data_IF_101495288082
#
_entry.id   IF_101495288082
#
_cell.length_a   1.000
_cell.length_b   1.000
_cell.length_c   1.000
_cell.angle_alpha   90.00
_cell.angle_beta   90.00
_cell.angle_gamma   90.00
#
_symmetry.space_group_name_H-M   'P 1'
#
loop_
_entity.id
_entity.type
_entity.pdbx_description
1 polymer ?
#
# COMPACT_ATOMS: atom_id res chain seq x y z
N UNK A 1 18.89 56.62 -44.62
CA UNK A 1 19.96 55.50 -44.41
C UNK A 1 20.30 56.26 -42.67
N UNK A 2 19.60 55.65 -41.89
CA UNK A 2 20.01 56.20 -40.37
C UNK A 2 20.16 54.84 -40.07
N UNK A 3 21.32 54.87 -39.11
CA UNK A 3 21.82 53.34 -38.12
C UNK A 3 21.56 53.38 -37.09
N UNK A 4 20.52 52.24 -36.81
CA UNK A 4 20.49 52.35 -34.99
C UNK A 4 20.98 51.14 -34.36
N UNK A 5 21.95 52.22 -33.44
CA UNK A 5 22.81 51.84 -32.82
C UNK A 5 22.44 50.32 -31.64
N UNK A 6 22.48 49.23 -31.64
CA UNK A 6 22.19 48.20 -30.11
C UNK A 6 22.79 48.68 -29.31
N UNK A 7 23.08 48.86 -28.19
CA UNK A 7 23.39 48.81 -27.13
C UNK A 7 24.00 47.46 -26.36
N UNK A 8 24.98 47.03 -25.88
CA UNK A 8 25.25 45.98 -25.48
C UNK A 8 24.91 45.31 -23.80
N UNK A 9 23.53 45.19 -23.51
CA UNK A 9 22.75 44.66 -22.74
C UNK A 9 21.47 44.21 -23.16
N UNK A 10 21.11 43.79 -24.25
CA UNK A 10 19.89 43.09 -24.17
C UNK A 10 19.97 41.71 -23.89
N UNK A 11 19.99 41.11 -23.06
CA UNK A 11 19.67 39.71 -22.15
C UNK A 11 18.16 39.13 -22.79
N UNK A 12 18.78 38.78 -23.99
CA UNK A 12 17.68 38.07 -24.59
C UNK A 12 17.53 36.46 -24.21
N UNK A 13 16.97 36.28 -22.60
CA UNK A 13 16.40 35.25 -22.68
C UNK A 13 16.36 34.29 -23.50
N UNK A 14 16.81 33.45 -23.95
CA UNK A 14 16.37 32.00 -25.03
C UNK A 14 15.41 31.42 -24.23
N UNK A 15 13.77 31.79 -24.60
CA UNK A 15 13.21 31.01 -24.26
C UNK A 15 13.68 30.25 -25.55
N UNK A 16 13.55 28.73 -25.20
CA UNK A 16 14.31 28.04 -26.35
C UNK A 16 12.68 27.47 -26.80
N UNK A 17 12.24 27.97 -27.69
CA UNK A 17 10.81 27.19 -28.82
C UNK A 17 11.03 26.22 -28.42
N UNK A 18 10.09 24.95 -28.04
CA UNK A 18 10.52 23.55 -27.92
C UNK A 18 10.21 23.09 -29.66
N UNK A 19 10.44 22.19 -30.48
CA UNK A 19 10.06 21.52 -31.60
C UNK A 19 8.80 20.98 -30.65
N UNK A 20 7.58 21.43 -31.33
CA UNK A 20 6.16 20.48 -30.78
C UNK A 20 6.80 18.81 -31.40
N UNK A 21 6.34 18.34 -30.26
CA UNK A 21 6.29 16.69 -30.38
C UNK A 21 7.26 15.89 -29.53
N UNK A 22 8.14 16.26 -28.89
CA UNK A 22 9.07 15.58 -28.17
C UNK A 22 9.31 15.83 -26.39
N UNK A 23 7.96 14.93 -25.99
CA UNK A 23 8.07 15.10 -24.32
C UNK A 23 9.50 14.63 -23.77
N UNK A 24 10.16 15.15 -22.83
CA UNK A 24 11.42 14.66 -22.32
C UNK A 24 11.18 14.04 -21.02
N UNK A 25 11.75 13.34 -20.78
CA UNK A 25 11.66 12.26 -19.45
C UNK A 25 11.99 13.04 -17.73
N UNK A 26 12.88 14.73 -18.20
CA UNK A 26 13.39 15.52 -17.41
C UNK A 26 12.09 16.51 -17.23
N UNK A 27 11.30 17.04 -17.82
CA UNK A 27 10.03 17.74 -17.68
C UNK A 27 9.31 17.55 -16.83
N UNK A 28 8.87 16.50 -16.21
CA UNK A 28 8.06 16.28 -14.69
C UNK A 28 8.74 16.50 -13.72
N UNK A 29 9.91 16.64 -13.80
CA UNK A 29 10.71 17.22 -12.88
C UNK A 29 10.67 18.75 -12.48
N UNK A 30 10.47 19.54 -13.66
CA UNK A 30 10.09 20.73 -13.57
C UNK A 30 9.21 21.29 -13.59
N UNK A 31 8.18 20.26 -13.47
CA UNK A 31 6.49 20.55 -13.38
C UNK A 31 5.65 21.46 -12.22
N UNK A 32 4.63 22.25 -12.30
CA UNK A 32 4.21 22.78 -10.99
C UNK A 32 4.07 21.50 -10.00
N UNK A 33 3.85 22.45 -8.87
CA UNK A 33 3.61 21.44 -7.83
C UNK A 33 2.12 20.70 -7.36
N UNK A 34 1.39 21.57 -8.08
CA UNK A 34 -0.02 21.11 -8.12
C UNK A 34 0.04 19.53 -9.17
N UNK A 35 0.54 19.49 -10.22
CA UNK A 35 0.69 18.36 -11.29
C UNK A 35 1.43 17.30 -10.58
N UNK A 36 2.54 17.58 -9.66
CA UNK A 36 3.45 16.57 -9.33
C UNK A 36 2.24 15.84 -8.20
N UNK A 37 1.35 16.27 -7.10
CA UNK A 37 0.10 16.14 -6.43
C UNK A 37 -0.69 15.42 -6.92
N UNK A 38 -1.14 15.75 -8.42
CA UNK A 38 -1.83 14.61 -9.26
C UNK A 38 -1.54 13.05 -9.11
N UNK A 39 -0.25 13.37 -9.77
CA UNK A 39 0.74 12.48 -10.14
C UNK A 39 1.15 11.67 -9.42
N UNK A 40 1.34 11.93 -7.92
CA UNK A 40 1.76 10.68 -6.99
C UNK A 40 0.06 10.47 -6.15
N UNK A 41 -1.13 10.89 -6.62
CA UNK A 41 -2.12 10.66 -5.78
C UNK A 41 -2.23 9.62 -7.15
N UNK A 42 -2.39 9.50 -8.43
CA UNK A 42 -2.70 8.55 -9.33
C UNK A 42 -1.47 7.37 -9.26
N UNK A 43 -0.24 7.55 -8.38
CA UNK A 43 0.40 6.48 -8.79
C UNK A 43 0.11 5.68 -6.93
N UNK A 44 -0.35 6.28 -6.70
CA UNK A 44 -0.71 5.57 -5.18
C UNK A 44 -1.86 4.77 -5.42
N UNK A 45 -1.81 3.63 -5.51
CA UNK A 45 -2.71 2.51 -5.62
C UNK A 45 -3.23 2.17 -4.40
N UNK A 46 -3.19 2.60 -3.11
CA UNK A 46 -4.32 2.76 -1.97
C UNK A 46 -5.00 3.44 -2.38
N UNK A 47 -4.84 4.69 -2.48
CA UNK A 47 -6.19 5.90 -2.36
C UNK A 47 -6.70 6.25 -4.10
N UNK A 48 -5.87 6.07 -4.94
CA UNK A 48 -6.56 5.80 -6.47
C UNK A 48 -7.49 4.79 -6.88
N UNK A 49 -6.99 3.79 -5.79
CA UNK A 49 -7.64 2.21 -6.89
C UNK A 49 -6.66 2.26 -7.95
N UNK A 50 -6.37 2.53 -8.36
CA UNK A 50 -5.50 2.39 -9.95
C UNK A 50 -4.40 1.27 -9.86
N UNK A 51 -4.72 0.33 -10.90
CA UNK A 51 -3.61 -0.71 -11.12
C UNK A 51 -2.79 -0.18 -12.14
N UNK A 52 -1.58 -0.63 -11.58
CA UNK A 52 -0.08 -0.34 -12.30
C UNK A 52 0.05 -1.45 -13.17
N UNK A 53 0.33 -1.77 -14.19
CA UNK A 53 1.42 -3.63 -14.80
C UNK A 53 2.38 -2.88 -15.25
N UNK A 54 3.23 -3.91 -15.32
CA UNK A 54 5.00 -3.41 -16.05
C UNK A 54 4.60 -4.19 -17.59
N UNK A 55 5.30 -3.36 -17.63
CA UNK A 55 5.58 -3.78 -19.60
C UNK A 55 7.03 -2.97 -19.56
N UNK A 56 7.64 -3.39 -20.93
CA UNK A 56 9.03 -2.75 -21.21
C UNK A 56 8.66 -2.25 -22.65
N UNK A 57 9.55 -1.06 -22.44
CA UNK A 57 9.47 -0.15 -23.61
C UNK A 57 11.53 -0.17 -23.67
N UNK A 58 11.79 -0.33 -25.01
CA UNK A 58 13.08 0.04 -25.11
C UNK A 58 14.28 -0.90 -24.33
N UNK A 59 13.96 -2.16 -23.86
CA UNK A 59 14.53 -2.69 -22.97
C UNK A 59 14.14 -2.23 -21.77
N UNK A 60 13.63 -1.47 -21.30
CA UNK A 60 13.20 -0.90 -19.62
C UNK A 60 12.35 -1.19 -19.37
N UNK A 61 12.04 -1.71 -18.05
CA UNK A 61 10.81 -1.97 -17.55
C UNK A 61 10.41 -0.69 -17.16
N UNK A 62 9.10 -0.71 -17.36
CA UNK A 62 8.43 0.61 -16.75
C UNK A 62 6.72 0.32 -16.81
N UNK A 63 6.00 1.06 -16.03
CA UNK A 63 4.75 0.71 -15.32
C UNK A 63 3.98 1.10 -16.11
N UNK A 64 2.95 1.00 -16.20
CA UNK A 64 1.69 1.21 -17.09
C UNK A 64 0.66 1.16 -17.05
N UNK A 65 -0.06 1.75 -17.23
CA UNK A 65 -2.10 1.80 -16.59
C UNK A 65 -2.73 2.24 -18.03
N UNK A 66 -4.34 1.77 -17.70
CA UNK A 66 -4.77 1.91 -18.71
C UNK A 66 -5.76 3.66 -18.65
N UNK A 67 -6.03 3.90 -19.42
CA UNK A 67 -6.83 5.59 -19.33
C UNK A 67 -7.91 6.12 -18.33
N UNK A 68 -9.07 4.80 -19.17
CA UNK A 68 -10.50 4.30 -18.03
C UNK A 68 -10.36 4.24 -17.02
N UNK A 69 -8.75 3.74 -16.13
CA UNK A 69 -8.54 3.33 -15.14
C UNK A 69 -8.26 5.05 -13.81
N UNK A 70 -7.56 5.69 -14.83
CA UNK A 70 -6.88 7.46 -14.52
C UNK A 70 -8.11 8.18 -14.44
N UNK A 71 -8.87 7.89 -15.53
CA UNK A 71 -10.45 8.99 -15.94
C UNK A 71 -11.56 8.39 -14.17
N UNK A 72 -11.18 6.77 -13.89
CA UNK A 72 -12.20 6.84 -12.88
C UNK A 72 -11.67 7.02 -11.68
N UNK A 73 -10.17 6.90 -11.49
CA UNK A 73 -9.29 7.53 -10.19
C UNK A 73 -9.48 9.14 -9.87
N UNK A 74 -9.77 9.97 -10.79
CA UNK A 74 -10.01 11.77 -10.90
C UNK A 74 -11.35 11.78 -10.42
N UNK A 75 -12.37 10.85 -10.49
CA UNK A 75 -13.64 11.21 -10.46
C UNK A 75 -13.81 10.48 -8.91
N UNK A 76 -12.79 10.12 -8.20
CA UNK A 76 -13.30 9.95 -6.99
C UNK A 76 -13.56 10.88 -5.70
N UNK A 77 -13.88 11.18 -4.93
CA UNK A 77 -14.18 11.88 -3.39
C UNK A 77 -12.55 12.15 -2.72
N UNK A 78 -12.04 10.99 -2.79
CA UNK A 78 -10.47 11.28 -2.38
C UNK A 78 -9.49 12.12 -3.29
N UNK A 79 -9.91 12.69 -4.46
CA UNK A 79 -8.95 13.25 -5.28
C UNK A 79 -9.14 14.87 -5.00
N UNK A 80 -10.46 15.26 -4.06
CA UNK A 80 -10.35 16.24 -4.09
C UNK A 80 -10.00 16.87 -2.82
N UNK A 81 -9.18 15.77 -2.39
CA UNK A 81 -8.12 16.20 -1.48
C UNK A 81 -7.05 16.66 -1.16
N UNK A 82 -6.51 16.26 -2.78
CA UNK A 82 -5.16 16.33 -3.20
C UNK A 82 -5.07 17.80 -3.99
N UNK A 83 -6.37 18.22 -4.23
CA UNK A 83 -6.44 19.58 -4.93
C UNK A 83 -6.37 20.78 -4.06
N UNK A 84 -5.46 21.71 -4.46
CA UNK A 84 -5.71 23.24 -3.70
C UNK A 84 -7.13 24.17 -3.21
N UNK A 85 -7.55 24.32 -3.01
CA UNK A 85 -8.98 24.53 -1.88
C UNK A 85 -9.36 25.37 -3.07
N UNK A 86 -8.69 26.15 -4.01
CA UNK A 86 -8.92 26.86 -5.25
C UNK A 86 -9.05 26.18 -6.53
N UNK A 87 -8.67 24.94 -6.98
CA UNK A 87 -8.45 24.27 -7.58
C UNK A 87 -10.07 23.38 -7.64
N UNK A 88 -10.52 23.48 -9.16
CA UNK A 88 -11.55 22.69 -9.26
C UNK A 88 -11.33 21.24 -9.55
N UNK A 89 -12.20 20.19 -8.88
CA UNK A 89 -12.23 19.07 -8.76
C UNK A 89 -12.77 18.67 -10.11
N UNK A 90 -12.47 17.76 -10.95
CA UNK A 90 -12.88 17.31 -12.11
C UNK A 90 -14.38 16.19 -12.01
N UNK A 91 -15.58 16.82 -12.47
CA UNK A 91 -16.63 16.37 -12.09
C UNK A 91 -17.19 15.24 -13.10
N UNK A 92 -16.74 15.22 -14.78
CA UNK A 92 -17.10 14.74 -15.29
C UNK A 92 -15.76 14.54 -16.51
N UNK A 93 -15.70 12.95 -17.11
CA UNK A 93 -15.06 12.33 -17.74
C UNK A 93 -14.61 13.50 -18.67
N UNK A 94 -14.92 13.93 -19.12
CA UNK A 94 -14.17 14.90 -20.34
C UNK A 94 -13.48 15.82 -19.77
N UNK A 95 -13.86 16.71 -18.09
CA UNK A 95 -12.82 17.53 -17.53
C UNK A 95 -11.51 16.45 -17.15
N UNK A 96 -11.92 15.28 -16.63
CA UNK A 96 -10.56 13.91 -16.26
C UNK A 96 -9.72 13.74 -17.83
N UNK A 97 -10.41 13.79 -18.35
CA UNK A 97 -8.89 13.60 -20.01
C UNK A 97 -8.53 15.10 -19.92
N UNK A 98 -9.36 16.18 -19.98
CA UNK A 98 -8.31 17.75 -19.93
C UNK A 98 -6.85 17.52 -18.68
N UNK A 99 -7.26 16.81 -17.43
CA UNK A 99 -6.62 17.16 -16.42
C UNK A 99 -5.14 16.09 -17.07
N UNK A 100 -5.46 14.71 -17.57
CA UNK A 100 -4.83 14.03 -18.18
C UNK A 100 -3.88 14.30 -18.89
N UNK A 101 -4.60 15.53 -20.20
CA UNK A 101 -3.73 15.84 -21.40
C UNK A 101 -2.77 17.06 -20.79
N UNK A 102 -3.21 17.27 -19.54
CA UNK A 102 -2.20 18.36 -18.80
C UNK A 102 -0.78 17.73 -18.55
N UNK A 103 -0.95 17.10 -17.63
CA UNK A 103 -0.13 15.78 -17.21
C UNK A 103 0.60 15.12 -18.45
N UNK A 104 0.41 14.74 -19.23
CA UNK A 104 1.29 14.16 -20.82
C UNK A 104 1.96 15.37 -21.15
N UNK A 105 1.50 16.61 -21.70
CA UNK A 105 1.92 17.80 -21.89
C UNK A 105 3.44 18.30 -20.87
N UNK A 106 3.36 17.87 -19.72
CA UNK A 106 4.10 18.43 -18.82
C UNK A 106 5.13 16.89 -18.50
N UNK A 107 5.04 15.74 -18.81
CA UNK A 107 6.04 14.54 -19.05
C UNK A 107 5.47 13.81 -17.99
N UNK A 108 4.73 14.08 -17.70
CA UNK A 108 4.35 12.87 -16.52
C UNK A 108 3.98 11.34 -17.29
N UNK A 109 3.15 11.75 -18.23
CA UNK A 109 2.53 10.30 -18.66
C UNK A 109 3.29 10.01 -20.22
N UNK A 110 2.97 9.19 -20.59
CA UNK A 110 3.02 9.07 -22.23
C UNK A 110 2.06 8.17 -22.92
N UNK A 111 1.91 8.12 -24.05
CA UNK A 111 0.26 7.66 -24.72
C UNK A 111 1.25 5.98 -25.35
N UNK A 112 0.93 4.68 -25.23
CA UNK A 112 1.83 3.62 -25.58
C UNK A 112 0.58 2.58 -26.27
N UNK A 113 1.18 1.91 -27.56
CA UNK A 113 0.60 0.94 -27.67
C UNK A 113 0.53 -0.14 -26.83
N UNK A 114 -0.09 -1.34 -26.72
CA UNK A 114 0.22 -2.45 -26.06
C UNK A 114 1.04 -3.52 -27.20
N UNK A 115 2.01 -3.92 -27.20
CA UNK A 115 2.24 -5.56 -27.83
C UNK A 115 1.93 -7.22 -27.63
N UNK A 116 2.64 -7.79 -28.26
CA UNK A 116 2.34 -9.17 -27.64
C UNK A 116 3.62 -9.36 -25.79
N UNK A 117 3.62 -10.63 -25.35
CA UNK A 117 4.17 -10.96 -24.66
C UNK A 117 5.38 -11.24 -24.74
N UNK A 118 6.45 -10.79 -24.01
CA UNK A 118 8.03 -10.90 -23.80
C UNK A 118 8.59 -12.50 -24.03
N UNK A 119 7.91 -12.97 -24.39
CA UNK A 119 8.05 -14.56 -24.08
C UNK A 119 6.98 -15.23 -23.29
N UNK A 120 6.44 -15.86 -22.43
CA UNK A 120 5.30 -16.46 -22.01
C UNK A 120 3.96 -15.34 -21.40
N UNK A 121 3.00 -16.22 -21.41
CA UNK A 121 1.39 -15.46 -21.59
C UNK A 121 1.61 -14.28 -20.05
N UNK A 122 2.46 -14.64 -19.50
CA UNK A 122 2.95 -13.92 -17.94
C UNK A 122 4.21 -13.17 -17.74
N UNK A 123 4.74 -13.08 -19.00
CA UNK A 123 5.99 -12.14 -18.86
C UNK A 123 5.39 -10.40 -19.05
N UNK A 124 6.38 -9.74 -18.77
CA UNK A 124 5.77 -7.71 -19.34
C UNK A 124 5.29 -7.98 -20.96
N UNK A 125 4.62 -7.41 -21.30
CA UNK A 125 4.45 -6.91 -22.49
C UNK A 125 5.29 -5.87 -23.26
N UNK A 126 5.50 -6.26 -24.14
CA UNK A 126 6.45 -4.59 -24.81
C UNK A 126 5.36 -3.49 -25.05
N UNK A 127 5.65 -2.62 -24.93
CA UNK A 127 5.31 -1.57 -25.33
C UNK A 127 6.24 -0.48 -26.59
N UNK A 128 5.21 -0.15 -27.38
CA UNK A 128 5.65 0.41 -27.83
C UNK A 128 5.19 2.23 -27.79
N UNK A 129 5.89 3.15 -28.31
CA UNK A 129 5.14 4.42 -28.16
C UNK A 129 4.31 4.85 -29.43
N UNK A 130 3.30 5.41 -28.89
CA UNK A 130 1.96 5.58 -30.19
C UNK A 130 1.98 6.65 -30.89
N UNK A 131 2.06 6.68 -32.14
CA UNK A 131 2.81 8.56 -32.61
C UNK A 131 1.64 9.47 -32.57
N UNK A 132 0.52 9.23 -32.43
CA UNK A 132 -0.69 10.10 -31.78
C UNK A 132 -0.84 9.98 -29.91
N UNK A 133 0.38 11.56 -29.40
CA UNK A 133 -0.64 11.68 -28.14
C UNK A 133 -1.65 11.95 -27.76
N UNK A 134 -2.77 11.59 -27.70
CA UNK A 134 -4.31 11.71 -27.42
C UNK A 134 -4.28 11.71 -26.24
N UNK A 135 -5.11 12.33 -25.23
CA UNK A 135 -5.55 11.32 -23.82
C UNK A 135 -6.95 11.01 -25.08
N UNK A 136 -7.38 9.35 -24.26
CA UNK A 136 -8.49 8.98 -24.07
C UNK A 136 -8.34 7.66 -23.09
N UNK A 137 -9.14 7.29 -23.16
CA UNK A 137 -9.63 6.44 -21.93
C UNK A 137 -9.32 4.90 -22.27
N UNK A 138 -9.39 4.89 -23.70
CA UNK A 138 -9.23 3.43 -24.43
C UNK A 138 -8.03 3.50 -24.54
N UNK A 139 -7.01 4.08 -24.69
CA UNK A 139 -5.35 3.96 -24.87
C UNK A 139 -4.42 3.90 -23.25
N UNK A 140 -3.27 3.45 -23.53
CA UNK A 140 -2.66 3.00 -22.07
C UNK A 140 -1.68 3.81 -22.12
N UNK A 141 -1.09 4.16 -21.05
CA UNK A 141 0.02 5.21 -20.67
C UNK A 141 1.26 4.62 -19.76
N UNK A 142 2.64 5.15 -20.11
CA UNK A 142 3.59 4.76 -18.96
C UNK A 142 3.71 5.64 -18.27
N UNK A 143 4.19 5.34 -17.04
CA UNK A 143 4.90 6.26 -16.48
C UNK A 143 6.21 6.95 -16.54
N UNK A 144 6.36 7.99 -16.39
CA UNK A 144 7.97 8.68 -17.20
C UNK A 144 8.59 8.94 -15.63
N UNK A 145 7.79 9.85 -14.85
CA UNK A 145 7.86 10.07 -13.63
C UNK A 145 7.47 8.57 -12.50
N UNK A 146 8.59 8.92 -11.43
CA UNK A 146 8.92 8.13 -10.55
C UNK A 146 8.46 8.54 -8.97
N UNK A 147 7.93 9.78 -9.17
CA UNK A 147 7.71 9.85 -7.82
C UNK A 147 8.64 10.33 -6.48
N UNK A 148 8.36 10.78 -5.38
CA UNK A 148 9.17 11.43 -4.27
C UNK A 148 9.72 10.40 -3.60
N UNK A 149 11.50 10.29 -3.63
CA UNK A 149 11.67 9.31 -3.21
C UNK A 149 12.60 8.62 -1.44
N UNK A 150 12.20 9.87 -0.98
CA UNK A 150 12.43 10.45 0.23
C UNK A 150 11.93 9.74 1.34
N UNK A 151 10.86 8.67 1.00
CA UNK A 151 10.92 7.96 2.65
C UNK A 151 12.03 6.46 2.59
N UNK A 152 12.08 6.32 0.96
CA UNK A 152 13.35 4.87 0.50
C UNK A 152 14.61 5.28 0.91
N UNK A 153 14.45 6.62 0.87
CA UNK A 153 15.78 7.24 1.74
C UNK A 153 15.88 7.43 2.96
N UNK A 154 15.28 7.92 4.08
CA UNK A 154 14.78 7.90 5.31
C UNK A 154 14.81 6.47 6.04
N UNK A 155 14.62 5.22 5.06
CA UNK A 155 14.42 4.33 5.67
C UNK A 155 15.58 3.42 5.48
N UNK A 156 16.12 4.02 4.00
CA UNK A 156 17.69 3.03 4.25
C UNK A 156 18.39 3.95 5.26
N UNK A 157 18.69 5.51 5.31
CA UNK A 157 19.44 6.45 6.42
C UNK A 157 19.38 5.69 7.81
N UNK A 158 17.87 5.51 8.27
CA UNK A 158 17.52 4.74 9.26
C UNK A 158 18.43 3.51 9.53
N UNK A 159 17.90 2.37 8.26
CA UNK A 159 18.82 1.37 8.53
C UNK A 159 20.40 1.32 8.68
N UNK A 160 21.05 2.50 7.87
CA UNK A 160 22.35 2.64 7.88
C UNK A 160 22.77 3.45 9.58
N UNK A 161 22.25 4.47 10.24
CA UNK A 161 22.00 4.78 11.22
C UNK A 161 22.33 3.50 12.68
N UNK A 162 21.03 2.76 12.59
CA UNK A 162 21.29 1.82 13.43
C UNK A 162 22.30 0.43 13.21
N UNK A 163 22.39 0.14 11.97
CA UNK A 163 23.70 -0.31 12.12
C UNK A 163 25.26 0.35 12.59
N UNK A 164 25.63 1.41 12.57
CA UNK A 164 26.35 2.29 12.75
C UNK A 164 26.44 2.54 14.58
N UNK A 165 25.09 2.58 14.89
CA UNK A 165 24.84 2.33 15.90
C UNK A 165 25.41 0.91 16.86
N UNK A 166 24.79 0.02 16.34
CA UNK A 166 25.83 -0.81 16.96
C UNK A 166 26.73 -1.06 16.90
N UNK A 167 27.76 -1.10 15.66
CA UNK A 167 29.11 -1.11 15.41
C UNK A 167 29.60 -0.04 16.55
N UNK A 168 29.51 1.41 16.41
CA UNK A 168 29.89 2.00 17.67
C UNK A 168 29.48 1.97 18.83
N UNK A 169 28.80 0.29 19.79
CA UNK A 169 28.54 0.23 21.16
C UNK A 169 29.91 -0.11 21.58
N UNK A 170 30.92 0.06 21.25
CA UNK A 170 32.27 0.15 21.96
C UNK A 170 32.83 1.86 22.29
N UNK A 171 32.26 2.40 21.62
CA UNK A 171 32.52 4.02 21.69
C UNK A 171 31.27 4.62 22.72
N UNK A 172 30.49 3.98 22.90
CA UNK A 172 29.20 4.42 23.80
C UNK A 172 29.15 5.25 25.29
N UNK A 173 28.59 6.02 25.56
CA UNK A 173 29.12 6.96 26.83
C UNK A 173 28.78 5.66 28.20
N UNK A 174 28.89 5.74 28.99
CA UNK A 174 28.74 4.61 30.18
C UNK A 174 27.52 4.40 30.48
N UNK A 175 26.65 5.39 30.99
CA UNK A 175 25.35 5.27 31.26
C UNK A 175 24.68 4.82 30.08
N UNK A 176 25.02 4.81 28.86
CA UNK A 176 24.06 4.63 27.42
C UNK A 176 24.30 2.93 27.64
N UNK A 177 25.55 2.29 28.17
CA UNK A 177 26.02 0.50 28.19
C UNK A 177 24.90 0.12 29.38
N UNK A 178 25.57 0.69 30.51
CA UNK A 178 24.20 0.34 31.55
C UNK A 178 23.06 0.46 31.47
N UNK A 179 22.46 1.50 30.39
CA UNK A 179 20.68 0.88 30.12
C UNK A 179 20.22 -0.16 29.62
N UNK A 180 21.52 -0.16 28.60
CA UNK A 180 21.27 -1.50 27.57
C UNK A 180 21.32 -2.68 28.83
N UNK A 181 22.36 -2.83 29.63
CA UNK A 181 22.46 -3.79 30.30
C UNK A 181 21.17 -3.86 31.59
N UNK A 182 20.70 -2.70 31.98
CA UNK A 182 19.23 -3.00 32.72
C UNK A 182 18.18 -3.38 31.84
N UNK A 183 18.17 -3.14 30.81
CA UNK A 183 17.25 -2.74 29.20
C UNK A 183 17.14 -4.73 28.91
N UNK A 184 18.23 -5.02 29.17
CA UNK A 184 18.33 -6.79 28.40
C UNK A 184 18.34 -7.48 29.56
N UNK A 185 18.57 -7.31 31.22
CA UNK A 185 18.06 -7.52 32.24
C UNK A 185 16.59 -7.64 32.66
N UNK A 186 15.79 -6.71 31.99
CA UNK A 186 14.81 -6.33 32.05
C UNK A 186 13.89 -7.60 31.47
N UNK A 187 13.92 -7.04 29.70
CA UNK A 187 13.21 -7.92 28.99
C UNK A 187 13.97 -9.81 29.41
N UNK A 188 15.16 -10.04 29.87
CA UNK A 188 15.57 -11.59 30.44
C UNK A 188 14.48 -11.91 31.58
N UNK A 189 13.91 -10.86 32.63
CA UNK A 189 12.85 -10.90 33.57
C UNK A 189 11.80 -11.00 33.48
N UNK A 190 11.17 -10.23 32.23
CA UNK A 190 10.04 -10.19 31.63
C UNK A 190 9.98 -12.09 31.21
N UNK A 191 10.70 -12.45 30.48
CA UNK A 191 10.60 -13.64 30.07
C UNK A 191 10.95 -14.59 31.11
N UNK A 192 11.44 -14.53 31.72
CA UNK A 192 11.51 -16.03 32.66
C UNK A 192 10.54 -15.93 33.65
N UNK A 193 9.47 -14.47 33.97
CA UNK A 193 8.36 -14.48 34.62
C UNK A 193 7.38 -15.16 33.32
N UNK A 194 7.50 -14.82 32.51
CA UNK A 194 6.64 -15.80 31.53
C UNK A 194 6.56 -17.15 31.21
N UNK A 195 8.20 -17.30 31.02
CA UNK A 195 8.31 -19.21 31.15
C UNK A 195 8.07 -19.68 32.63
N UNK A 196 7.82 -18.76 33.69
CA UNK A 196 7.80 -19.20 35.51
C UNK A 196 5.97 -19.35 35.51
N UNK A 197 4.96 -18.78 34.85
CA UNK A 197 3.61 -18.82 34.42
C UNK A 197 3.43 -19.89 33.64
N UNK A 198 4.46 -19.92 32.49
CA UNK A 198 3.58 -21.35 31.62
C UNK A 198 3.98 -22.54 32.54
N UNK A 199 4.98 -22.72 33.50
CA UNK A 199 5.56 -23.88 34.02
C UNK A 199 4.37 -23.80 34.97
N UNK A 200 4.27 -23.08 35.79
CA UNK A 200 3.24 -22.97 36.88
C UNK A 200 2.21 -23.47 36.45
N UNK A 201 1.09 -23.14 35.16
CA UNK A 201 0.51 -23.71 34.28
C UNK A 201 0.12 -25.24 34.50
N UNK A 202 1.34 -25.76 33.72
CA UNK A 202 1.69 -26.66 33.34
C UNK A 202 1.60 -27.82 34.25
N UNK A 203 2.04 -27.55 35.85
CA UNK A 203 2.18 -28.42 36.60
C UNK A 203 0.58 -28.46 37.68
N UNK A 204 0.05 -27.25 37.33
CA UNK A 204 -1.40 -27.04 37.78
C UNK A 204 -2.46 -28.10 37.20
N UNK A 205 -2.20 -28.09 35.72
CA UNK A 205 -2.98 -28.89 34.67
C UNK A 205 -2.64 -30.15 35.07
N UNK A 206 -1.54 -30.68 34.83
CA UNK A 206 -1.12 -31.97 35.08
C UNK A 206 -1.45 -33.11 36.33
N UNK A 207 -1.25 -31.91 37.48
CA UNK A 207 -2.40 -32.00 38.94
C UNK A 207 -3.37 -32.22 38.87
N UNK A 208 -3.99 -31.09 38.13
CA UNK A 208 -5.88 -31.35 38.38
C UNK A 208 -5.87 -32.58 37.78
N UNK A 209 -5.55 -32.90 36.16
CA UNK A 209 -6.03 -34.38 35.81
C UNK A 209 -6.25 -35.91 36.73
N UNK A 210 -5.03 -35.52 37.73
CA UNK A 210 -5.08 -36.77 38.69
C UNK A 210 -5.85 -36.49 39.73
N UNK A 211 -6.01 -35.52 40.37
CA UNK A 211 -7.40 -35.32 41.66
C UNK A 211 -8.55 -35.21 40.80
N UNK A 212 -8.74 -33.91 39.95
CA UNK A 212 -10.48 -33.79 39.34
C UNK A 212 -10.19 -34.60 38.12
N UNK A 213 -11.35 -34.58 38.03
CA UNK A 213 -11.92 -35.40 36.56
C UNK A 213 -11.67 -34.33 35.38
N UNK A 214 -11.56 -33.14 35.46
CA UNK A 214 -11.52 -31.99 34.64
C UNK A 214 -9.95 -31.40 34.80
N UNK A 215 -8.99 -30.63 33.65
CA UNK A 215 -8.25 -30.15 33.71
C UNK A 215 -8.61 -28.96 34.15
N UNK A 216 -7.66 -28.04 35.08
CA UNK A 216 -7.50 -26.77 35.18
C UNK A 216 -6.94 -26.20 34.44
N UNK A 217 -7.08 -24.84 33.94
CA UNK A 217 -6.01 -24.04 33.31
C UNK A 217 -6.03 -22.51 33.51
N UNK A 218 -4.69 -22.28 34.41
CA UNK A 218 -4.31 -20.81 35.06
C UNK A 218 -3.90 -20.10 33.46
N UNK A 219 -5.11 -18.89 33.62
CA UNK A 219 -4.34 -17.85 32.49
C UNK A 219 -4.56 -18.92 31.35
N UNK A 220 -5.92 -19.30 30.86
CA UNK A 220 -6.60 -19.90 29.58
C UNK A 220 -6.06 -19.32 28.11
N UNK A 221 -6.25 -17.48 28.24
CA UNK A 221 -5.88 -16.55 27.67
C UNK A 221 -4.16 -16.56 27.34
N UNK A 222 -3.40 -16.89 27.87
CA UNK A 222 -1.91 -17.21 27.91
C UNK A 222 -1.12 -16.83 26.30
N UNK A 223 -1.95 -17.75 25.88
CA UNK A 223 -1.10 -18.00 24.19
C UNK A 223 -2.16 -17.86 23.08
N UNK A 224 -2.92 -17.28 23.85
CA UNK A 224 -4.22 -16.97 22.36
C UNK A 224 -4.00 -15.46 21.94
N UNK A 225 -4.30 -15.04 20.62
CA UNK A 225 -4.01 -14.26 19.71
C UNK A 225 -4.43 -12.80 20.02
N UNK A 226 -4.20 -12.37 21.89
CA UNK A 226 -5.04 -11.55 22.56
C UNK A 226 -3.53 -10.78 23.00
N UNK A 227 -4.14 -9.16 23.18
CA UNK A 227 -3.13 -8.29 23.91
C UNK A 227 -2.88 -8.56 25.31
N UNK A 228 -1.56 -8.19 25.51
CA UNK A 228 -0.84 -9.16 27.09
C UNK A 228 -1.94 -8.48 28.10
N UNK A 229 -2.79 -7.86 28.44
CA UNK A 229 -3.01 -7.55 29.18
C UNK A 229 -4.62 -8.87 29.19
N UNK A 230 -5.21 -8.41 27.96
CA UNK A 230 -6.67 -9.90 28.04
C UNK A 230 -5.66 -11.15 28.06
N UNK A 231 -4.65 -11.30 27.61
CA UNK A 231 -3.96 -13.12 27.60
C UNK A 231 -4.31 -13.22 29.74
N UNK A 232 -4.03 -12.30 30.53
CA UNK A 232 -4.02 -12.56 31.87
C UNK A 232 -5.27 -12.73 32.60
N UNK A 233 -6.39 -12.08 31.90
CA UNK A 233 -8.08 -12.28 31.98
C UNK A 233 -8.95 -13.33 31.09
N UNK A 234 -9.27 -14.55 31.76
CA UNK A 234 -10.00 -14.81 33.16
C UNK A 234 -8.88 -15.27 33.78
N UNK A 235 -8.57 -15.26 35.19
CA UNK A 235 -7.00 -15.75 36.02
C UNK A 235 -7.37 -17.59 35.72
N UNK A 236 -8.54 -17.94 35.43
CA UNK A 236 -8.49 -19.53 35.75
C UNK A 236 -9.89 -19.97 34.92
N UNK A 237 -9.50 -21.20 34.32
CA UNK A 237 -10.76 -21.79 33.32
C UNK A 237 -10.53 -23.26 33.76
N UNK A 238 -11.37 -23.85 33.13
CA UNK A 238 -11.76 -25.09 33.64
C UNK A 238 -11.91 -25.71 32.16
N UNK A 239 -11.36 -27.07 31.92
CA UNK A 239 -11.44 -27.83 29.95
C UNK A 239 -12.84 -28.29 30.09
N UNK A 240 -13.57 -27.66 28.96
CA UNK A 240 -14.80 -28.25 29.13
C UNK A 240 -14.95 -29.93 28.82
N UNK A 241 -15.72 -30.84 29.35
CA UNK A 241 -15.99 -32.08 29.05
C UNK A 241 -16.12 -32.06 27.94
N UNK A 242 -15.17 -33.22 27.16
CA UNK A 242 -15.58 -33.90 25.52
C UNK A 242 -16.35 -33.89 25.25
N UNK A 243 -17.59 -33.04 24.90
CA UNK A 243 -18.69 -33.75 24.33
C UNK A 243 -18.71 -34.57 23.30
N UNK A 244 -19.17 -36.17 23.62
CA UNK A 244 -19.18 -37.18 22.52
C UNK A 244 -20.02 -36.29 21.17
N UNK A 245 -18.87 -35.89 20.04
CA UNK A 245 -19.50 -35.75 18.70
C UNK A 245 -21.01 -36.41 18.82
N UNK A 246 -22.48 -36.37 18.81
CA UNK A 246 -23.09 -36.41 18.08
C UNK A 246 -23.92 -36.08 16.82
N UNK A 247 -24.11 -35.92 15.75
CA UNK A 247 -24.24 -35.09 14.87
C UNK A 247 -25.69 -34.56 14.87
N UNK A 248 -25.82 -33.48 14.38
CA UNK A 248 -27.08 -32.61 13.85
C UNK A 248 -27.88 -32.28 14.64
N UNK A 249 -28.18 -31.18 15.15
CA UNK A 249 -29.53 -30.43 14.56
C UNK A 249 -29.18 -29.07 15.30
N UNK A 250 -29.96 -27.89 14.51
CA UNK A 250 -30.08 -26.52 14.85
C UNK A 250 -31.40 -26.50 15.75
N UNK A 251 -31.57 -24.85 15.89
CA UNK A 251 -31.83 -24.21 15.96
C UNK A 251 -33.03 -24.00 18.01
N UNK A 252 -33.11 -23.00 18.39
CA UNK A 252 -33.08 -21.31 18.46
C UNK A 252 -34.19 -20.45 19.71
N UNK A 253 -33.19 -19.62 19.67
CA UNK A 253 -33.98 -18.30 20.51
C UNK A 253 -34.36 -18.88 22.18
N UNK A 254 -34.17 -17.75 23.12
CA UNK A 254 -34.22 -16.82 23.42
C UNK A 254 -33.77 -15.26 23.80
N UNK A 255 -33.80 -13.83 22.85
CA UNK A 255 -34.23 -12.56 22.98
C UNK A 255 -33.40 -11.91 24.35
N UNK A 256 -33.34 -10.57 24.39
CA UNK A 256 -33.60 -9.69 23.36
C UNK A 256 -33.02 -7.83 23.27
N UNK A 257 -33.15 -7.59 22.14
CA UNK A 257 -33.42 -6.20 21.56
C UNK A 257 -31.76 -5.57 21.47
N UNK A 258 -31.36 -4.70 20.33
CA UNK A 258 -32.42 -3.57 19.61
C UNK A 258 -31.64 -2.76 18.55
N UNK A 259 -32.23 -3.10 17.39
CA UNK A 259 -32.18 -2.79 15.90
C UNK A 259 -30.74 -2.34 15.52
N UNK A 260 -30.58 -1.86 14.15
CA UNK A 260 -30.92 -2.20 12.76
C UNK A 260 -30.13 -1.49 11.59
N UNK A 261 -29.89 -1.82 10.70
CA UNK A 261 -30.69 -2.34 9.80
C UNK A 261 -29.59 -2.67 8.24
N UNK A 262 -29.80 -3.88 7.71
CA UNK A 262 -30.20 -3.96 6.24
C UNK A 262 -29.12 -2.93 4.89
N UNK A 263 -28.65 -3.43 4.29
CA UNK A 263 -28.97 -4.57 3.03
C UNK A 263 -28.08 -5.24 2.14
N UNK A 264 -28.95 -6.90 1.84
CA UNK A 264 -28.52 -7.65 0.61
C UNK A 264 -27.04 -7.32 -0.16
N UNK A 265 -26.35 -8.67 -0.02
CA UNK A 265 -25.70 -8.90 -1.96
C UNK A 265 -25.09 -10.33 -2.01
N UNK A 266 -26.19 -11.50 -2.23
CA UNK A 266 -25.66 -12.77 -3.12
C UNK A 266 -24.71 -12.83 -3.95
N UNK A 267 -23.88 -14.08 -3.83
CA UNK A 267 -24.01 -14.60 -5.54
C UNK A 267 -24.40 -16.11 -6.03
N UNK A 268 -25.49 -16.17 -6.47
CA UNK A 268 -25.35 -17.70 -7.36
C UNK A 268 -23.94 -18.40 -7.57
N UNK A 269 -24.46 -19.93 -7.73
CA UNK A 269 -23.41 -20.86 -7.66
C UNK A 269 -23.66 -21.60 -9.01
N UNK A 270 -22.90 -22.35 -10.00
CA UNK A 270 -22.89 -22.80 -10.82
C UNK A 270 -22.88 -23.98 -10.69
N UNK A 271 -24.38 -24.46 -11.53
CA UNK A 271 -24.26 -26.22 -12.11
C UNK A 271 -23.69 -26.58 -13.44
N UNK A 272 -22.84 -27.58 -13.45
CA UNK A 272 -22.44 -28.42 -15.00
C UNK A 272 -23.27 -29.90 -14.26
N UNK A 273 -23.83 -30.02 -14.79
CA UNK A 273 -23.81 -31.71 -15.50
C UNK A 273 -24.65 -32.18 -16.21
N UNK A 274 -24.54 -32.82 -17.77
CA UNK A 274 -25.86 -33.11 -18.29
C UNK A 274 -25.74 -34.75 -18.62
N UNK A 275 -26.22 -35.69 -18.53
CA UNK A 275 -26.60 -36.86 -18.69
C UNK A 275 -26.88 -37.20 -20.16
N UNK A 276 -26.02 -38.16 -20.98
CA UNK A 276 -26.47 -38.93 -22.52
C UNK A 276 -27.81 -39.36 -22.50
N UNK A 277 -27.51 -39.24 -23.84
CA UNK A 277 -28.35 -39.75 -25.09
C UNK A 277 -29.78 -38.79 -25.23
#
# INVERSE_FOLDING_TARGET
MSDHVHGPNCNHGQQQQRPAGTVQVNDAQQAPPLFKSIASYLRDEKQSAMRTKQGVINGKRIEYFKGKSAVNALLKENFAKVLPKDQQVPKERSDAIVVLNELGKLGFILCVSRGDYIGEKHSPRQLAVAPTQEMNENNYYVWLWEGPKWGVYLRAGLLIAGILTAVLFPLWPSFLRLGVWYLSMGVLGLLGVFFGIAIVRLILYVLSLIVLPRGFWLFPNLFADCGVIESFIPFYGWDEPKAKKSPSSTSTTVNEKSAGSDVTHSPRSTTIEAVDE
#
